data_IF_983742257585
#
_entry.id   IF_983742257585
#
_cell.length_a   1.000
_cell.length_b   1.000
_cell.length_c   1.000
_cell.angle_alpha   90.00
_cell.angle_beta   90.00
_cell.angle_gamma   90.00
#
_symmetry.space_group_name_H-M   'P 1'
#
loop_
_entity.id
_entity.type
_entity.pdbx_description
1 polymer ?
#
# COMPACT_ATOMS: atom_id res chain seq x y z
N UNK A 1 -3.64 9.08 14.51
CA UNK A 1 -4.14 7.78 14.98
C UNK A 1 -2.97 6.91 14.50
N UNK A 2 -2.31 5.58 15.02
CA UNK A 2 -2.01 4.99 14.87
C UNK A 2 -2.36 4.62 14.08
N UNK A 3 -1.06 4.08 12.77
CA UNK A 3 -1.68 3.06 11.73
C UNK A 3 -2.05 1.52 11.94
N UNK A 4 -1.50 0.76 13.31
CA UNK A 4 -2.47 -0.75 13.28
C UNK A 4 -3.97 -0.29 13.77
N UNK A 5 -4.59 0.93 14.49
CA UNK A 5 -5.51 1.43 14.68
C UNK A 5 -6.24 1.31 13.60
N UNK A 6 -5.81 1.82 12.64
CA UNK A 6 -6.77 2.19 11.33
C UNK A 6 -6.62 0.92 10.54
N UNK A 7 -5.81 0.08 10.55
CA UNK A 7 -5.93 -0.96 9.80
C UNK A 7 -7.19 -2.32 10.70
N UNK A 8 -6.86 -1.76 11.68
CA UNK A 8 -8.31 -2.43 13.04
C UNK A 8 -9.53 -2.43 12.23
N UNK A 9 -9.55 -0.96 12.36
CA UNK A 9 -10.67 -0.03 12.15
C UNK A 9 -11.13 -0.84 9.99
N UNK A 10 -10.30 -0.54 9.87
CA UNK A 10 -10.67 -0.79 8.21
C UNK A 10 -11.23 -2.28 7.94
N UNK A 11 -10.35 -2.97 8.70
CA UNK A 11 -11.26 -4.70 9.06
C UNK A 11 -12.20 -4.97 9.28
N UNK A 12 -12.37 -4.28 10.68
CA UNK A 12 -13.18 -4.18 10.52
C UNK A 12 -15.38 -3.71 9.91
N UNK A 13 -14.63 -2.70 8.87
CA UNK A 13 -15.09 -2.29 8.23
C UNK A 13 -15.49 -3.06 6.75
N UNK A 14 -14.46 -4.07 6.93
CA UNK A 14 -14.76 -5.06 5.66
C UNK A 14 -15.32 -6.56 5.82
N UNK A 15 -15.52 -6.66 7.30
CA UNK A 15 -16.14 -7.90 7.77
C UNK A 15 -18.05 -7.22 7.56
N UNK A 16 -18.48 -5.90 7.10
CA UNK A 16 -19.70 -5.34 6.90
C UNK A 16 -20.13 -5.25 5.86
N UNK A 17 -21.39 -5.66 5.56
CA UNK A 17 -22.48 -5.25 4.66
C UNK A 17 -23.00 -3.84 4.60
N UNK A 18 -23.72 -3.11 3.51
CA UNK A 18 -23.72 -2.00 3.48
C UNK A 18 -25.18 -2.15 4.45
N UNK A 19 -25.93 -2.67 4.71
CA UNK A 19 -27.23 -3.10 5.46
C UNK A 19 -26.47 -2.93 7.00
N UNK A 20 -25.74 -3.67 7.43
CA UNK A 20 -25.20 -3.87 9.03
C UNK A 20 -24.66 -2.65 9.01
N UNK A 21 -23.37 -1.63 7.94
CA UNK A 21 -22.89 -0.69 8.11
C UNK A 21 -24.03 0.51 8.68
N UNK A 22 -25.40 0.94 8.05
CA UNK A 22 -26.45 1.52 8.27
C UNK A 22 -26.84 1.56 9.75
N UNK A 23 -26.67 0.10 10.18
CA UNK A 23 -27.29 0.24 11.79
C UNK A 23 -26.27 1.29 13.07
N UNK A 24 -24.90 0.91 12.38
CA UNK A 24 -23.93 1.67 13.10
C UNK A 24 -24.33 2.95 13.68
N UNK A 25 -24.27 3.71 14.64
CA UNK A 25 -23.91 5.03 15.19
C UNK A 25 -23.25 5.82 13.81
N UNK A 26 -23.83 7.32 13.24
CA UNK A 26 -23.07 7.72 12.45
C UNK A 26 -21.83 8.31 12.08
N UNK A 27 -21.55 8.23 13.79
CA UNK A 27 -19.57 8.92 14.32
C UNK A 27 -18.88 7.76 14.20
N UNK A 28 -19.47 6.50 14.18
CA UNK A 28 -18.28 5.21 14.34
C UNK A 28 -18.65 4.71 12.89
N UNK A 29 -19.43 5.24 12.11
CA UNK A 29 -19.75 4.56 10.54
C UNK A 29 -18.98 5.66 9.35
N UNK A 30 -19.12 6.57 9.95
CA UNK A 30 -18.15 7.52 9.06
C UNK A 30 -16.50 7.43 9.35
N UNK A 31 -16.23 7.25 10.80
CA UNK A 31 -14.79 6.40 11.59
C UNK A 31 -14.21 5.54 10.49
N UNK A 32 -15.50 4.32 9.99
CA UNK A 32 -14.83 2.91 10.09
C UNK A 32 -14.87 3.27 8.23
N UNK A 33 -15.81 3.89 7.72
CA UNK A 33 -15.74 4.40 6.30
C UNK A 33 -14.41 4.81 5.67
N UNK A 34 -14.05 6.18 6.37
CA UNK A 34 -12.76 6.90 6.25
C UNK A 34 -11.43 6.24 6.20
N UNK A 35 -11.51 5.22 7.53
CA UNK A 35 -10.55 4.22 7.31
C UNK A 35 -10.42 3.20 6.28
N UNK A 36 -11.44 2.36 5.93
CA UNK A 36 -11.82 1.56 4.80
C UNK A 36 -11.31 2.40 3.44
N UNK A 37 -11.43 3.19 3.15
CA UNK A 37 -11.02 4.31 2.01
C UNK A 37 -9.94 4.20 1.64
N UNK A 38 -8.76 4.82 2.90
CA UNK A 38 -7.29 4.64 3.15
C UNK A 38 -6.64 4.05 3.00
N UNK A 39 -7.47 2.54 3.86
CA UNK A 39 -6.42 0.99 3.31
C UNK A 39 -6.72 1.02 1.99
N UNK A 40 -7.66 0.76 1.06
CA UNK A 40 -7.75 0.65 0.16
C UNK A 40 -6.79 1.48 -1.29
N UNK A 41 -6.61 3.12 -0.43
CA UNK A 41 -5.93 4.02 -1.55
C UNK A 41 -4.83 3.23 -1.00
N UNK A 42 -4.25 3.11 0.47
CA UNK A 42 -2.65 2.14 0.56
C UNK A 42 -2.54 1.12 -0.40
N UNK A 43 -3.33 -0.12 -0.37
CA UNK A 43 -3.12 -0.80 -1.31
C UNK A 43 -3.14 -0.43 -2.98
N UNK A 44 -3.98 0.30 -3.43
CA UNK A 44 -3.57 0.60 -4.91
C UNK A 44 -2.53 1.11 -4.79
N UNK A 45 -2.02 1.98 -4.27
CA UNK A 45 -1.03 2.45 -4.41
C UNK A 45 0.41 1.11 -4.82
N UNK A 46 0.45 0.30 -3.56
CA UNK A 46 1.32 -0.61 -3.67
C UNK A 46 1.39 -1.29 -4.97
N UNK A 47 -0.02 -1.25 -4.92
CA UNK A 47 -0.06 -2.54 -6.39
C UNK A 47 0.23 -1.02 -7.53
N UNK A 48 0.05 -0.32 -7.96
CA UNK A 48 0.07 0.38 -8.90
C UNK A 48 2.25 0.81 -8.90
N UNK A 49 2.74 0.86 -7.78
CA UNK A 49 4.11 0.93 -7.54
C UNK A 49 4.62 -0.72 -8.04
N UNK A 50 4.31 -1.80 -7.55
CA UNK A 50 4.51 -3.49 -8.11
C UNK A 50 4.41 -3.07 -9.49
N UNK A 51 3.51 -2.86 -10.09
CA UNK A 51 3.41 -3.11 -11.44
C UNK A 51 4.42 -1.73 -12.50
N UNK A 52 4.72 -0.72 -11.44
CA UNK A 52 5.58 -0.24 -12.26
C UNK A 52 7.23 -0.51 -12.04
N UNK A 53 7.53 -0.76 -10.80
CA UNK A 53 8.77 -1.91 -11.01
C UNK A 53 8.80 -2.74 -12.22
N UNK A 54 7.58 -3.99 -11.84
CA UNK A 54 7.48 -5.13 -13.17
C UNK A 54 8.08 -4.17 -14.77
N UNK A 55 7.06 -3.29 -15.33
CA UNK A 55 7.37 -3.00 -16.53
C UNK A 55 8.65 -2.20 -16.42
N UNK A 56 9.58 -1.41 -15.18
CA UNK A 56 10.53 -0.87 -15.72
C UNK A 56 11.63 -2.19 -15.54
N UNK A 57 11.57 -3.06 -14.91
CA UNK A 57 12.21 -4.05 -15.17
C UNK A 57 12.04 -4.83 -16.38
N UNK A 58 11.19 -5.24 -17.02
CA UNK A 58 10.33 -6.14 -18.03
C UNK A 58 11.13 -4.69 -19.51
N UNK A 59 11.20 -3.69 -19.25
CA UNK A 59 11.50 -2.54 -20.33
C UNK A 59 12.94 -2.64 -20.36
N UNK A 60 13.82 -2.97 -19.22
CA UNK A 60 15.35 -2.88 -19.41
C UNK A 60 15.84 -4.44 -20.37
N UNK A 61 16.32 -4.36 -21.40
CA UNK A 61 16.83 -5.62 -22.27
C UNK A 61 18.08 -5.46 -20.65
N UNK A 62 18.32 -7.18 -20.69
CA UNK A 62 19.05 -7.80 -19.79
C UNK A 62 20.08 -7.41 -20.36
N UNK A 63 21.02 -6.69 -20.07
CA UNK A 63 22.13 -6.03 -19.82
C UNK A 63 22.62 -6.86 -19.13
N UNK A 64 23.51 -7.93 -19.58
CA UNK A 64 24.44 -9.10 -18.81
C UNK A 64 25.38 -8.97 -19.56
N UNK A 65 25.44 -7.59 -20.23
CA UNK A 65 27.03 -6.76 -20.95
C UNK A 65 27.61 -5.51 -19.60
N UNK A 66 27.22 -5.27 -18.37
CA UNK A 66 27.62 -4.49 -17.65
C UNK A 66 27.77 -4.58 -16.17
N UNK A 67 28.05 -5.90 -15.60
CA UNK A 67 27.75 -6.30 -14.08
C UNK A 67 28.92 -5.33 -13.29
N UNK A 68 29.86 -5.21 -14.10
CA UNK A 68 30.79 -4.38 -13.03
C UNK A 68 30.55 -2.84 -12.58
N UNK A 69 29.77 -1.42 -13.31
CA UNK A 69 29.94 0.04 -13.01
C UNK A 69 28.13 0.08 -12.58
N UNK A 70 27.25 -0.75 -12.19
CA UNK A 70 26.19 -0.20 -11.60
C UNK A 70 25.93 -0.36 -10.27
N UNK A 71 26.30 0.68 -9.28
CA UNK A 71 25.58 0.47 -7.72
C UNK A 71 24.39 0.26 -7.92
N UNK A 72 23.94 -0.97 -7.21
CA UNK A 72 22.46 -1.13 -6.99
C UNK A 72 21.82 -0.32 -6.75
N UNK A 73 20.87 0.42 -7.49
CA UNK A 73 19.60 1.59 -7.31
C UNK A 73 18.24 0.97 -6.98
N UNK A 74 18.53 -0.47 -7.43
CA UNK A 74 17.18 -1.57 -7.36
C UNK A 74 17.14 -1.77 -5.98
N UNK A 75 18.13 -1.99 -5.09
CA UNK A 75 18.01 -2.30 -3.82
C UNK A 75 18.30 -0.68 -2.78
N UNK A 76 18.60 0.22 -3.10
CA UNK A 76 18.80 1.34 -2.87
C UNK A 76 16.84 2.07 -2.46
N UNK A 77 16.12 1.57 -4.00
CA UNK A 77 15.06 2.22 -4.07
C UNK A 77 13.90 0.83 -2.78
N UNK A 78 14.65 0.10 -2.95
CA UNK A 78 13.56 -0.58 -2.38
C UNK A 78 13.46 -0.49 -0.89
N UNK A 79 15.17 -0.34 0.21
CA UNK A 79 15.44 -0.11 0.79
C UNK A 79 14.55 1.40 1.23
N UNK A 80 14.63 2.48 0.87
CA UNK A 80 13.81 3.70 0.67
C UNK A 80 12.33 3.28 0.97
N UNK A 81 11.81 2.77 -0.20
CA UNK A 81 10.65 2.63 -0.05
C UNK A 81 9.80 1.56 1.03
N UNK A 82 10.88 0.79 1.68
CA UNK A 82 10.56 -0.23 2.84
C UNK A 82 10.40 0.88 4.40
N UNK A 83 11.22 1.58 4.01
CA UNK A 83 11.72 2.76 5.32
C UNK A 83 10.53 3.36 5.78
N UNK A 84 9.83 4.09 4.27
CA UNK A 84 8.74 4.66 4.46
C UNK A 84 7.64 4.41 4.67
N UNK A 85 7.28 2.67 4.20
CA UNK A 85 6.47 1.87 4.64
C UNK A 85 5.94 1.50 6.27
N UNK A 86 7.55 1.18 6.70
CA UNK A 86 7.05 0.97 8.57
C UNK A 86 6.77 1.99 9.26
N UNK A 87 7.11 3.40 8.94
CA UNK A 87 7.10 4.91 9.51
C UNK A 87 5.46 5.36 9.84
N UNK A 88 4.71 5.05 8.60
CA UNK A 88 3.34 5.22 8.32
C UNK A 88 2.38 5.02 9.45
#
# INVERSE_FOLDING_TARGET
MPASKLRSLASQAMSLDAANLREILPEKRYTLIVALLNHMRVRTRDDLAEMFIRRTEEGLPSSAANKSFAPDMGSHLRRMLRSQIIAG
#
